data_IF_645215524953
#
_entry.id   IF_645215524953
#
_cell.length_a   1.000
_cell.length_b   1.000
_cell.length_c   1.000
_cell.angle_alpha   90.00
_cell.angle_beta   90.00
_cell.angle_gamma   90.00
#
_symmetry.space_group_name_H-M   'P 1'
#
loop_
_entity.id
_entity.type
_entity.pdbx_description
1 polymer ?
#
# COMPACT_ATOMS: atom_id res chain seq x y z
N UNK A 1 1.97 33.58 32.66
CA UNK A 1 2.44 32.12 32.51
C UNK A 1 0.90 30.80 31.99
N UNK A 2 0.15 30.72 33.18
CA UNK A 2 -1.16 29.83 33.03
C UNK A 2 -1.77 30.04 31.31
N UNK A 3 -2.30 31.35 31.22
CA UNK A 3 -3.20 31.20 30.50
C UNK A 3 -2.53 31.53 29.18
N UNK A 4 -1.08 31.58 28.69
CA UNK A 4 -0.12 31.12 27.91
C UNK A 4 0.13 29.80 27.88
N UNK A 5 -0.35 28.92 28.90
CA UNK A 5 -0.47 27.40 28.35
C UNK A 5 -1.44 27.18 27.91
N UNK A 6 -2.68 27.79 28.66
CA UNK A 6 -4.19 27.39 27.97
C UNK A 6 -4.29 28.01 26.45
N UNK A 7 -4.46 29.08 26.04
CA UNK A 7 -3.78 29.27 24.36
C UNK A 7 -3.07 28.14 23.74
N UNK A 8 -1.80 28.09 24.19
CA UNK A 8 -0.77 27.00 23.35
C UNK A 8 -1.76 25.63 23.54
N UNK A 9 -2.31 25.05 24.62
CA UNK A 9 -3.58 24.14 24.13
C UNK A 9 -4.67 24.04 23.56
N UNK A 10 -4.79 25.26 23.32
CA UNK A 10 -6.33 25.81 21.96
C UNK A 10 -5.62 26.21 20.73
N UNK A 11 -4.49 26.05 20.55
CA UNK A 11 -3.99 26.17 19.40
C UNK A 11 -3.22 24.78 18.98
N UNK A 12 -4.22 23.82 18.75
CA UNK A 12 -3.97 22.76 18.29
C UNK A 12 -3.87 22.67 17.23
N UNK A 13 -2.36 22.68 16.88
CA UNK A 13 -1.47 22.82 15.28
C UNK A 13 -1.27 21.45 15.07
N UNK A 14 -2.47 20.76 14.29
CA UNK A 14 -2.21 19.58 13.64
C UNK A 14 -1.23 19.31 12.57
N UNK A 15 -0.28 20.32 12.97
CA UNK A 15 0.72 20.68 11.87
C UNK A 15 2.24 20.23 12.23
N UNK A 16 2.02 19.17 13.46
CA UNK A 16 3.13 17.75 13.15
C UNK A 16 3.50 16.53 12.79
N UNK A 17 1.94 16.32 12.06
CA UNK A 17 1.34 15.05 11.44
C UNK A 17 1.93 14.72 10.24
N UNK A 18 2.68 15.10 9.54
CA UNK A 18 2.98 14.74 8.28
C UNK A 18 3.45 13.09 8.33
N UNK A 19 4.23 12.59 9.49
CA UNK A 19 4.60 11.16 9.29
C UNK A 19 3.79 10.38 9.99
N UNK A 20 2.45 10.85 10.79
CA UNK A 20 1.82 10.43 11.35
C UNK A 20 0.25 9.91 10.14
N UNK A 21 0.22 10.60 9.65
CA UNK A 21 -1.34 9.97 8.30
C UNK A 21 -0.63 8.76 7.93
N UNK A 22 0.41 9.33 7.44
CA UNK A 22 1.00 7.92 6.27
C UNK A 22 1.11 6.50 7.64
N UNK A 23 2.03 6.81 8.82
CA UNK A 23 1.77 5.65 9.71
C UNK A 23 0.39 5.20 9.76
N UNK A 24 -0.78 5.78 10.26
CA UNK A 24 -2.19 5.23 10.41
C UNK A 24 -2.48 5.28 9.43
N UNK A 25 -2.59 5.41 8.01
CA UNK A 25 -3.18 4.70 6.88
C UNK A 25 -2.69 3.28 6.63
N UNK A 26 -1.16 3.05 6.88
CA UNK A 26 -0.43 2.04 6.73
C UNK A 26 -1.05 0.71 7.46
N UNK A 27 -1.26 1.47 9.20
CA UNK A 27 -1.84 -0.01 10.00
C UNK A 27 -3.61 0.06 9.81
N UNK A 28 -4.26 0.82 8.38
CA UNK A 28 -5.50 0.98 8.97
C UNK A 28 -5.66 -0.18 7.23
N UNK A 29 -6.38 -1.06 7.47
CA UNK A 29 -6.91 -1.91 6.32
C UNK A 29 -7.51 -1.91 5.49
N UNK A 30 -8.58 -0.86 5.43
CA UNK A 30 -9.15 -0.04 4.34
C UNK A 30 -8.70 1.24 3.89
N UNK A 31 -7.65 2.06 4.60
CA UNK A 31 -7.06 2.65 4.02
C UNK A 31 -5.63 2.15 3.12
N UNK A 32 -5.19 1.49 3.71
CA UNK A 32 -4.11 0.79 3.00
C UNK A 32 -4.57 -0.26 1.85
N UNK A 33 -5.92 -0.70 1.62
CA UNK A 33 -6.59 -1.03 0.78
C UNK A 33 -6.49 -0.24 -0.82
N UNK A 34 -7.38 1.13 -0.09
CA UNK A 34 -7.92 2.07 -0.72
C UNK A 34 -6.48 2.75 -1.71
N UNK A 35 -5.40 2.74 -1.06
CA UNK A 35 -4.20 3.42 -1.48
C UNK A 35 -3.19 2.11 -2.16
N UNK A 36 -3.71 1.05 -2.37
CA UNK A 36 -2.95 -0.08 -3.12
C UNK A 36 -4.22 0.00 -4.58
N UNK A 37 -5.15 0.09 -4.23
CA UNK A 37 -5.95 -0.29 -5.60
C UNK A 37 -6.20 1.35 -6.55
N UNK A 38 -6.10 2.53 -5.63
CA UNK A 38 -6.04 3.61 -6.28
C UNK A 38 -4.77 3.27 -7.16
N UNK A 39 -3.29 2.90 -6.67
CA UNK A 39 -2.29 2.55 -7.19
C UNK A 39 -2.57 1.44 -8.61
N UNK A 40 -3.41 0.97 -8.36
CA UNK A 40 -3.33 -0.22 -9.35
C UNK A 40 -4.09 0.13 -10.44
N UNK A 41 -5.26 1.38 -10.18
CA UNK A 41 -6.16 1.64 -10.73
C UNK A 41 -5.23 2.71 -12.10
N UNK A 42 -4.25 3.67 -11.25
CA UNK A 42 -2.94 4.14 -12.31
C UNK A 42 -2.28 3.45 -12.71
N UNK A 43 -1.54 2.15 -12.76
CA UNK A 43 -0.55 1.94 -13.16
C UNK A 43 -0.78 0.31 -13.39
N UNK A 44 -1.87 -0.46 -13.24
CA UNK A 44 -2.39 -1.70 -13.63
C UNK A 44 -2.09 -1.79 -15.18
N UNK A 45 -0.89 -2.68 -15.31
CA UNK A 45 -1.16 -3.70 -16.50
C UNK A 45 -0.32 -4.64 -16.67
N UNK A 46 -0.79 -5.84 -17.72
CA UNK A 46 0.29 -7.25 -17.56
C UNK A 46 1.86 -6.94 -17.56
N UNK A 47 2.14 -7.60 -16.48
CA UNK A 47 3.57 -7.49 -16.36
C UNK A 47 4.37 -9.02 -16.37
N UNK A 48 3.32 -10.36 -16.56
CA UNK A 48 3.69 -11.19 -16.51
C UNK A 48 3.71 -11.57 -18.03
N UNK A 49 3.18 -10.96 -18.92
CA UNK A 49 3.20 -11.54 -20.76
C UNK A 49 1.90 -12.57 -20.79
N UNK A 50 1.01 -12.57 -20.41
CA UNK A 50 -0.03 -13.83 -20.44
C UNK A 50 -1.39 -13.25 -21.05
N UNK A 51 -1.09 -12.11 -21.20
CA UNK A 51 -2.66 -11.29 -21.67
C UNK A 51 -3.65 -10.90 -20.61
N UNK A 52 -3.75 -11.35 -19.70
CA UNK A 52 -4.61 -11.37 -18.49
C UNK A 52 -3.72 -9.99 -17.05
N UNK A 53 -4.76 -9.23 -16.55
CA UNK A 53 -4.28 -7.87 -15.52
C UNK A 53 -4.80 -9.03 -14.20
N UNK A 54 -4.47 -9.60 -13.37
CA UNK A 54 -4.72 -10.29 -12.04
C UNK A 54 -3.73 -10.33 -10.96
N UNK A 55 -3.91 -10.36 -9.94
CA UNK A 55 -3.06 -10.50 -8.29
C UNK A 55 -1.74 -10.69 -8.66
N UNK A 56 -1.51 -11.67 -9.60
CA UNK A 56 0.56 -11.26 -9.80
C UNK A 56 0.86 -10.19 -10.39
N UNK A 57 -0.38 -9.64 -11.21
CA UNK A 57 0.18 -8.37 -12.10
C UNK A 57 0.39 -7.31 -10.87
N UNK A 58 -0.74 -6.94 -10.04
CA UNK A 58 -0.92 -6.24 -8.77
C UNK A 58 0.38 -6.75 -7.93
N UNK A 59 0.73 -7.71 -8.00
CA UNK A 59 1.82 -8.29 -6.69
C UNK A 59 3.48 -7.50 -6.86
N UNK A 60 3.34 -7.87 -8.40
CA UNK A 60 4.92 -7.55 -9.43
C UNK A 60 4.83 -6.00 -9.20
N UNK A 61 3.58 -5.30 -9.37
CA UNK A 61 3.75 -3.82 -9.50
C UNK A 61 3.75 -3.34 -7.56
N UNK A 62 3.15 -3.78 -6.90
CA UNK A 62 3.46 -3.11 -5.88
C UNK A 62 4.72 -3.70 -4.69
N UNK A 63 5.65 -4.65 -5.59
CA UNK A 63 6.41 -5.11 -5.14
C UNK A 63 8.03 -4.47 -5.73
N UNK A 64 7.58 -4.28 -6.96
CA UNK A 64 9.08 -3.75 -7.84
C UNK A 64 8.58 -2.19 -8.28
N UNK A 65 7.49 -1.74 -8.35
CA UNK A 65 7.04 -0.37 -8.84
C UNK A 65 6.32 -0.84 -10.43
N UNK A 66 5.55 0.43 -10.87
CA UNK A 66 4.90 0.45 -11.71
C UNK A 66 5.54 0.01 -12.96
N UNK A 67 6.94 1.02 -13.79
CA UNK A 67 7.99 0.26 -14.55
C UNK A 67 8.71 -0.87 -14.35
N UNK A 68 8.84 -1.96 -13.12
CA UNK A 68 10.13 -2.51 -13.19
C UNK A 68 9.46 -3.93 -12.65
N UNK A 69 7.55 -4.23 -13.04
CA UNK A 69 7.08 -5.37 -12.80
C UNK A 69 7.64 -6.74 -13.63
N UNK A 70 8.09 -6.25 -14.29
CA UNK A 70 8.39 -8.00 -15.36
C UNK A 70 10.32 -8.52 -14.60
N UNK A 71 10.77 -7.52 -13.76
CA UNK A 71 11.53 -8.28 -12.71
C UNK A 71 11.31 -9.53 -12.00
N UNK A 72 12.48 -10.04 -11.66
CA UNK A 72 12.42 -10.83 -11.00
C UNK A 72 11.73 -10.96 -9.42
N UNK A 73 11.42 -11.74 -8.85
CA UNK A 73 10.60 -11.56 -7.43
C UNK A 73 11.42 -12.33 -6.51
N UNK A 74 11.88 -12.03 -5.38
CA UNK A 74 12.68 -13.01 -4.74
C UNK A 74 11.80 -13.87 -3.89
N UNK A 75 12.23 -15.37 -4.10
CA UNK A 75 11.57 -16.53 -3.89
C UNK A 75 11.02 -16.63 -3.04
N UNK A 76 11.42 -16.59 -1.98
CA UNK A 76 10.68 -16.41 -0.24
C UNK A 76 9.54 -15.94 -0.48
N UNK A 77 9.41 -14.66 -1.05
CA UNK A 77 8.36 -13.29 -1.25
C UNK A 77 7.10 -14.25 -1.92
N UNK A 78 7.51 -14.81 -2.94
CA UNK A 78 6.56 -15.23 -4.45
C UNK A 78 6.36 -16.58 -3.79
N UNK A 79 7.02 -17.88 -3.08
CA UNK A 79 6.26 -18.86 -2.56
C UNK A 79 5.24 -18.30 -1.48
N UNK A 80 5.84 -17.04 -0.69
CA UNK A 80 4.55 -16.99 0.57
C UNK A 80 3.51 -16.34 -0.52
N UNK A 81 3.17 -15.74 -1.54
CA UNK A 81 2.15 -14.86 -2.77
C UNK A 81 1.62 -16.28 -2.91
N UNK A 82 2.51 -17.43 -3.74
CA UNK A 82 1.36 -18.22 -4.28
C UNK A 82 0.71 -19.25 -3.51
N UNK A 83 1.53 -19.31 -1.90
CA UNK A 83 0.97 -19.97 -1.08
C UNK A 83 -0.10 -19.38 -0.22
N UNK A 84 -0.94 -18.25 -0.58
CA UNK A 84 -1.55 -17.01 0.12
C UNK A 84 -2.91 -17.36 -1.16
N UNK A 85 -2.51 -17.21 -1.97
CA UNK A 85 -3.54 -17.40 -3.45
C UNK A 85 -4.40 -18.59 -3.20
N UNK A 86 -3.27 -20.06 -3.65
CA UNK A 86 -4.09 -21.54 -3.20
C UNK A 86 -4.92 -21.32 -2.30
N UNK A 87 -5.00 -20.83 -1.20
CA UNK A 87 -5.79 -21.31 -0.04
C UNK A 87 -6.92 -20.35 0.19
N UNK A 88 -6.90 -18.90 -0.27
CA UNK A 88 -8.17 -17.67 -0.22
C UNK A 88 -8.36 -17.46 -1.92
N UNK A 89 -8.06 -18.07 -3.11
CA UNK A 89 -8.35 -17.12 -4.87
C UNK A 89 -9.91 -17.57 -4.84
N UNK A 90 -10.48 -18.42 -4.29
CA UNK A 90 -12.21 -18.62 -4.33
C UNK A 90 -12.77 -18.30 -3.31
N UNK A 91 -12.20 -17.67 -2.28
CA UNK A 91 -13.05 -17.21 -1.11
C UNK A 91 -14.39 -16.16 -1.54
#
# INVERSE_FOLDING_TARGET
MKEMENAVRSIQMDGLVWGASYAKCVNDPYCAAAAVQNYMTKFGHDCTGNGVIDCEDYLRIHRLGANGCTGALNSKYENRFKLCLRTFQNQ
#
